data_IF_598889672372
#
_entry.id   IF_598889672372
#
_cell.length_a   1.000
_cell.length_b   1.000
_cell.length_c   1.000
_cell.angle_alpha   90.00
_cell.angle_beta   90.00
_cell.angle_gamma   90.00
#
_symmetry.space_group_name_H-M   'P 1'
#
loop_
_entity.id
_entity.type
_entity.pdbx_description
1 polymer ?
#
# COMPACT_ATOMS: atom_id res chain seq x y z
N UNK A 1 5.75 30.21 -6.31
CA UNK A 1 6.47 29.15 -6.29
C UNK A 1 5.76 28.14 -4.82
N UNK A 2 6.09 28.80 -3.44
CA UNK A 2 5.88 27.72 -2.39
C UNK A 2 3.81 26.96 -3.18
N UNK A 3 3.06 27.97 -3.14
CA UNK A 3 1.65 27.35 -3.08
C UNK A 3 1.25 26.94 -4.44
N UNK A 4 2.05 26.97 -5.54
CA UNK A 4 2.14 26.29 -6.91
C UNK A 4 3.05 24.82 -6.58
N UNK A 5 4.00 24.30 -5.91
CA UNK A 5 4.01 23.34 -5.31
C UNK A 5 3.40 22.46 -4.90
N UNK A 6 2.37 23.20 -3.59
CA UNK A 6 1.66 22.66 -2.85
C UNK A 6 0.34 22.11 -3.80
N UNK A 7 -0.12 23.24 -4.72
CA UNK A 7 -1.31 22.61 -5.40
C UNK A 7 -1.23 21.58 -6.03
N UNK A 8 0.51 20.93 -6.91
CA UNK A 8 0.80 19.96 -7.68
C UNK A 8 0.70 18.81 -6.59
N UNK A 9 1.15 18.85 -5.31
CA UNK A 9 1.17 17.66 -4.44
C UNK A 9 -0.16 17.30 -4.00
N UNK A 10 -0.94 18.41 -3.68
CA UNK A 10 -2.39 18.27 -3.10
C UNK A 10 -2.72 17.69 -4.85
N UNK A 11 -3.28 18.01 -5.46
CA UNK A 11 -3.13 16.92 -6.72
C UNK A 11 -3.22 15.87 -6.93
N UNK A 12 -1.64 15.43 -6.51
CA UNK A 12 -1.39 14.08 -6.88
C UNK A 12 -1.64 13.15 -5.69
N UNK A 13 -1.79 14.09 -4.69
CA UNK A 13 -2.87 12.74 -3.69
C UNK A 13 -4.23 12.58 -3.71
N UNK A 14 -4.93 13.80 -4.39
CA UNK A 14 -6.45 13.60 -4.57
C UNK A 14 -6.09 12.51 -5.74
N UNK A 15 -5.57 12.74 -6.79
CA UNK A 15 -5.33 11.12 -7.87
C UNK A 15 -5.09 10.11 -7.23
N UNK A 16 -4.04 9.82 -6.35
CA UNK A 16 -3.50 8.49 -5.77
C UNK A 16 -4.47 8.01 -4.54
N UNK A 17 -5.58 8.72 -4.04
CA UNK A 17 -6.72 8.48 -3.25
C UNK A 17 -7.92 7.96 -3.70
N UNK A 18 -8.05 8.65 -4.86
CA UNK A 18 -8.99 7.93 -6.15
C UNK A 18 -8.50 6.47 -6.62
N UNK A 19 -7.21 6.30 -6.86
CA UNK A 19 -6.19 5.42 -7.98
C UNK A 19 -6.57 4.38 -6.46
N UNK A 20 -6.27 4.03 -5.95
CA UNK A 20 -5.96 3.14 -4.46
C UNK A 20 -7.23 1.86 -4.81
N UNK A 21 -8.13 2.91 -4.53
CA UNK A 21 -9.35 1.48 -4.03
C UNK A 21 -9.73 1.23 -5.69
N UNK A 22 -9.78 1.31 -6.66
CA UNK A 22 -9.34 0.83 -7.58
C UNK A 22 -8.33 -0.34 -8.22
N UNK A 23 -7.10 0.39 -7.90
CA UNK A 23 -5.99 -0.47 -7.92
C UNK A 23 -6.06 -1.75 -6.64
N UNK A 24 -6.58 -1.69 -5.63
CA UNK A 24 -7.18 -2.64 -5.14
C UNK A 24 -8.21 -3.85 -5.64
N UNK A 25 -9.22 -3.47 -6.41
CA UNK A 25 -10.36 -3.86 -6.98
C UNK A 25 -9.22 -4.68 -8.14
N UNK A 26 -8.41 -4.64 -8.68
CA UNK A 26 -7.66 -5.78 -9.98
C UNK A 26 -7.60 -6.84 -9.45
N UNK A 27 -6.66 -6.95 -8.09
CA UNK A 27 -6.52 -7.58 -7.62
C UNK A 27 -7.82 -8.63 -6.67
N UNK A 28 -8.27 -7.96 -6.38
CA UNK A 28 -9.53 -8.78 -5.37
C UNK A 28 -11.18 -8.86 -5.99
N UNK A 29 -11.30 -7.82 -7.29
CA UNK A 29 -12.32 -8.15 -7.58
C UNK A 29 -12.31 -9.43 -8.94
N UNK A 30 -11.29 -8.24 -9.68
CA UNK A 30 -10.75 -9.05 -10.98
C UNK A 30 -9.96 -10.23 -11.48
N UNK A 31 -9.19 -10.19 -10.27
CA UNK A 31 -8.21 -11.16 -10.08
C UNK A 31 -7.12 -11.02 -10.98
N UNK A 32 -6.85 -9.60 -11.66
CA UNK A 32 -6.01 -9.54 -13.06
C UNK A 32 -4.71 -9.87 -12.68
N UNK A 33 -4.31 -10.97 -13.31
CA UNK A 33 -2.58 -11.27 -13.42
C UNK A 33 -1.86 -10.44 -12.81
N UNK A 34 -0.50 -10.34 -12.32
CA UNK A 34 0.30 -9.37 -12.02
C UNK A 34 1.34 -9.48 -13.24
N UNK A 35 1.44 -9.33 -14.12
CA UNK A 35 2.28 -8.93 -14.74
C UNK A 35 1.25 -8.49 -15.59
N UNK A 36 -0.26 -8.51 -16.44
CA UNK A 36 -0.83 -7.52 -16.63
C UNK A 36 -0.98 -6.12 -15.84
N UNK A 37 -0.96 -5.93 -14.89
CA UNK A 37 -1.04 -5.17 -14.13
C UNK A 37 0.28 -4.03 -13.73
N UNK A 38 1.50 -4.86 -14.09
CA UNK A 38 2.97 -4.68 -13.90
C UNK A 38 3.22 -3.63 -15.41
N UNK A 39 2.40 -4.36 -16.46
CA UNK A 39 2.62 -3.94 -17.98
C UNK A 39 1.81 -2.12 -17.78
N UNK A 40 0.69 -2.23 -17.35
CA UNK A 40 -0.28 -0.99 -17.34
C UNK A 40 0.25 0.16 -16.48
N UNK A 41 1.13 -0.33 -15.76
CA UNK A 41 2.34 0.55 -15.07
C UNK A 41 3.53 1.21 -14.93
N UNK A 42 3.73 0.11 -15.96
CA UNK A 42 5.19 0.68 -17.28
C UNK A 42 5.31 1.41 -18.36
N UNK A 43 3.90 1.34 -18.78
CA UNK A 43 3.53 1.09 -19.97
C UNK A 43 2.11 2.49 -19.96
N UNK A 44 1.58 2.91 -19.65
CA UNK A 44 0.41 3.79 -19.43
C UNK A 44 -0.12 4.66 -20.81
N UNK A 45 0.51 4.15 -21.95
CA UNK A 45 -0.57 3.62 -23.52
C UNK A 45 -1.10 2.65 -23.38
N UNK A 46 -1.15 1.74 -22.96
CA UNK A 46 -1.21 0.36 -23.03
C UNK A 46 -3.07 0.46 -22.83
N UNK A 47 -3.77 -0.38 -23.91
CA UNK A 47 -5.24 -0.34 -24.30
C UNK A 47 -5.63 -1.23 -23.14
N UNK A 48 -6.62 -0.48 -22.42
CA UNK A 48 -7.37 -1.61 -21.27
C UNK A 48 -8.32 -2.44 -22.00
N UNK A 49 -8.12 -3.61 -21.06
CA UNK A 49 -9.40 -4.83 -21.69
C UNK A 49 -10.29 -4.75 -21.11
N UNK A 50 -10.71 -3.97 -20.47
CA UNK A 50 -12.10 -3.85 -19.67
C UNK A 50 -12.32 -2.58 -18.75
N UNK A 51 -13.12 -2.56 -18.23
CA UNK A 51 -13.69 -0.79 -17.71
C UNK A 51 -12.82 -0.69 -16.57
N UNK A 52 -12.62 -1.89 -15.62
CA UNK A 52 -11.58 -1.46 -14.41
C UNK A 52 -10.60 -0.98 -14.56
N UNK A 53 -9.82 -1.39 -15.83
CA UNK A 53 -8.31 -1.25 -15.90
C UNK A 53 -8.48 0.18 -16.87
N UNK A 54 -9.10 0.62 -17.79
CA UNK A 54 -9.75 1.95 -18.02
C UNK A 54 -9.88 3.04 -17.05
N UNK A 55 -10.71 2.41 -15.65
CA UNK A 55 -10.87 3.08 -14.80
C UNK A 55 -9.39 3.40 -14.05
N UNK A 56 -8.58 2.48 -13.51
CA UNK A 56 -7.01 2.77 -13.35
C UNK A 56 -6.31 3.39 -13.73
N UNK A 57 -6.40 3.00 -15.29
CA UNK A 57 -5.66 4.20 -16.19
C UNK A 57 -5.92 5.70 -16.82
N UNK A 58 -7.39 5.98 -16.36
CA UNK A 58 -7.50 7.40 -16.12
C UNK A 58 -7.49 7.95 -15.00
N UNK A 59 -7.08 7.33 -13.80
CA UNK A 59 -6.07 8.47 -12.99
C UNK A 59 -5.21 8.25 -12.75
N UNK A 60 -4.56 6.96 -12.76
CA UNK A 60 -2.81 6.30 -12.95
C UNK A 60 -2.17 7.87 -14.39
N UNK A 61 -2.80 7.60 -15.04
CA UNK A 61 -1.98 8.63 -16.47
C UNK A 61 -1.61 9.88 -16.13
N UNK A 62 -2.43 10.45 -16.04
CA UNK A 62 -2.15 12.01 -15.20
C UNK A 62 -1.40 12.20 -13.87
N UNK A 63 -1.67 11.15 -13.11
CA UNK A 63 -0.83 10.80 -12.01
C UNK A 63 0.58 11.04 -12.26
N UNK A 64 1.12 10.67 -13.01
CA UNK A 64 2.20 9.24 -13.61
C UNK A 64 2.96 10.79 -14.39
N UNK A 65 2.22 11.58 -15.36
CA UNK A 65 2.61 12.78 -15.92
C UNK A 65 2.88 13.95 -15.06
N UNK A 66 2.30 13.81 -13.81
CA UNK A 66 2.51 14.70 -12.95
C UNK A 66 4.01 14.81 -11.84
N UNK A 67 4.32 13.22 -12.05
CA UNK A 67 5.17 12.79 -11.19
C UNK A 67 6.74 13.51 -11.64
N UNK A 68 7.41 13.99 -10.98
CA UNK A 68 8.85 14.82 -11.29
C UNK A 68 9.57 13.37 -11.16
N UNK A 69 9.76 12.12 -9.97
CA UNK A 69 10.08 11.28 -9.70
C UNK A 69 10.08 10.00 -10.15
N UNK A 70 10.05 10.10 -11.43
CA UNK A 70 8.83 8.73 -12.42
C UNK A 70 9.63 7.34 -12.09
N UNK A 71 11.01 7.28 -11.83
CA UNK A 71 11.55 6.38 -11.61
C UNK A 71 11.16 5.90 -10.22
N UNK A 72 11.43 6.45 -9.22
CA UNK A 72 11.77 5.90 -7.92
C UNK A 72 9.70 5.97 -7.45
N UNK A 73 8.83 6.83 -8.20
CA UNK A 73 7.26 6.39 -7.68
C UNK A 73 6.95 5.24 -8.01
N UNK A 74 7.50 4.56 -9.37
CA UNK A 74 7.18 3.77 -10.49
C UNK A 74 7.77 2.38 -9.50
N UNK A 75 8.94 2.22 -8.83
CA UNK A 75 9.73 1.73 -7.98
C UNK A 75 8.73 0.99 -7.25
N UNK A 76 8.35 2.33 -6.54
CA UNK A 76 7.02 2.25 -5.20
C UNK A 76 5.93 1.30 -5.22
N UNK A 77 5.35 1.53 -6.40
CA UNK A 77 4.06 1.16 -7.22
C UNK A 77 4.85 -0.66 -7.44
N UNK A 78 5.51 -0.93 -8.15
CA UNK A 78 5.91 -2.22 -8.36
C UNK A 78 6.01 -3.23 -6.92
N UNK A 79 6.73 -2.45 -5.87
CA UNK A 79 6.80 -3.13 -4.68
C UNK A 79 5.64 -3.46 -3.80
N UNK A 80 4.97 -2.46 -4.28
CA UNK A 80 3.51 -2.47 -3.69
C UNK A 80 2.67 -3.46 -4.84
N UNK A 81 2.57 -3.64 -5.54
CA UNK A 81 2.25 -4.61 -6.65
C UNK A 81 2.58 -6.26 -6.15
N UNK A 82 3.68 -6.46 -6.31
CA UNK A 82 4.21 -7.73 -5.13
C UNK A 82 3.97 -7.88 -4.05
N UNK A 83 3.82 -6.75 -2.92
CA UNK A 83 2.97 -7.02 -1.55
C UNK A 83 1.85 -7.77 -1.63
N UNK A 84 1.07 -7.00 -2.94
CA UNK A 84 -0.67 -7.20 -2.80
C UNK A 84 -0.50 -8.59 -3.28
N UNK A 85 0.28 -9.03 -4.14
CA UNK A 85 0.32 -10.26 -4.69
C UNK A 85 0.63 -11.09 -3.85
N UNK A 86 1.69 -11.01 -3.51
CA UNK A 86 2.13 -12.39 -1.68
C UNK A 86 0.57 -12.00 -0.54
N UNK A 87 -0.11 -10.94 -0.47
CA UNK A 87 -0.93 -10.81 0.17
C UNK A 87 -2.03 -11.97 0.13
N UNK A 88 -2.06 -12.69 -1.14
CA UNK A 88 -3.27 -13.56 -1.57
C UNK A 88 -2.91 -14.77 -0.71
N UNK A 89 -1.34 -14.98 0.11
CA UNK A 89 -1.44 -16.17 0.95
C UNK A 89 -2.20 -16.21 2.62
N UNK A 90 -2.88 -15.10 2.30
CA UNK A 90 -3.55 -14.52 3.67
C UNK A 90 -4.99 -15.53 3.56
N UNK A 91 -5.28 -15.97 2.53
CA UNK A 91 -6.42 -16.99 1.78
C UNK A 91 -5.88 -18.68 2.28
N UNK A 92 -4.62 -18.83 2.26
CA UNK A 92 -3.93 -20.31 2.54
C UNK A 92 -4.26 -20.66 3.78
N UNK A 93 -4.46 -21.70 4.25
CA UNK A 93 -5.12 -22.31 5.04
C UNK A 93 -3.91 -22.69 6.73
N UNK A 94 -2.81 -22.71 6.08
CA UNK A 94 -1.84 -23.39 6.83
C UNK A 94 -0.51 -21.97 6.45
N UNK A 95 -0.78 -20.87 5.73
CA UNK A 95 0.34 -19.71 6.08
C UNK A 95 0.16 -19.73 7.78
N UNK A 96 1.77 -19.25 7.98
CA UNK A 96 2.35 -19.00 9.40
C UNK A 96 1.79 -17.88 10.31
N UNK A 97 1.82 -17.35 10.84
CA UNK A 97 2.00 -16.08 12.10
C UNK A 97 3.09 -15.18 11.57
N UNK A 98 4.33 -15.67 11.28
CA UNK A 98 5.49 -14.66 10.81
C UNK A 98 5.06 -14.52 10.06
N UNK A 99 4.89 -15.48 8.29
CA UNK A 99 4.56 -14.85 7.31
C UNK A 99 3.09 -13.82 7.02
N UNK A 100 2.22 -14.00 7.88
CA UNK A 100 0.80 -13.45 8.14
C UNK A 100 1.38 -11.72 8.48
N UNK A 101 2.65 -11.67 8.95
CA UNK A 101 2.83 -10.43 9.75
C UNK A 101 4.02 -10.10 9.00
N UNK A 102 4.33 -10.94 8.10
CA UNK A 102 5.39 -10.20 7.32
C UNK A 102 4.73 -9.63 6.13
N UNK A 103 3.53 -9.96 5.89
CA UNK A 103 2.56 -9.46 4.40
C UNK A 103 2.20 -8.62 4.61
N UNK A 104 1.68 -8.35 6.18
CA UNK A 104 0.96 -7.14 6.58
C UNK A 104 2.42 -5.87 6.47
N UNK A 105 2.96 -6.38 7.29
CA UNK A 105 4.11 -5.25 7.05
C UNK A 105 4.65 -4.59 5.77
N UNK A 106 4.88 -5.51 4.39
CA UNK A 106 5.33 -5.23 3.13
C UNK A 106 3.84 -4.21 2.85
N UNK A 107 2.93 -5.16 2.70
CA UNK A 107 1.70 -4.07 2.28
C UNK A 107 1.70 -2.93 2.93
N UNK A 108 1.29 -2.44 4.32
CA UNK A 108 1.50 -1.22 4.67
C UNK A 108 2.58 -0.41 4.56
N UNK A 109 3.68 -1.17 4.87
CA UNK A 109 5.17 -0.16 4.34
C UNK A 109 5.34 0.07 2.84
N UNK A 110 5.02 -0.90 1.96
CA UNK A 110 5.18 0.07 0.70
C UNK A 110 3.89 0.83 -0.05
N UNK A 111 2.74 0.96 0.77
CA UNK A 111 1.78 1.54 0.68
C UNK A 111 2.50 3.12 1.36
N UNK A 112 2.43 3.08 2.29
CA UNK A 112 3.17 4.42 2.57
C UNK A 112 4.29 5.05 2.07
N UNK A 113 5.23 4.41 1.60
CA UNK A 113 6.26 4.34 0.75
C UNK A 113 5.92 5.11 -0.49
N UNK A 114 4.82 4.63 -1.28
CA UNK A 114 4.27 4.85 -2.60
C UNK A 114 3.56 6.03 -2.20
N UNK A 115 3.16 6.16 -1.08
CA UNK A 115 2.43 7.24 -0.74
C UNK A 115 3.05 8.89 -0.31
N UNK A 116 4.58 8.35 0.13
CA UNK A 116 5.33 9.91 0.22
C UNK A 116 6.30 9.67 -0.93
N UNK A 117 6.21 9.19 -1.90
CA UNK A 117 6.47 9.45 -2.70
C UNK A 117 6.02 10.20 -3.68
N UNK A 118 4.61 10.43 -3.51
CA UNK A 118 4.19 11.70 -4.54
C UNK A 118 4.75 13.14 -3.91
N UNK A 119 5.72 13.06 -2.96
CA UNK A 119 6.01 14.10 -2.38
C UNK A 119 7.62 14.60 -3.30
N UNK A 120 7.88 15.66 -3.73
CA UNK A 120 9.30 15.84 -3.89
C UNK A 120 10.28 16.18 -3.10
N UNK A 121 9.82 15.89 -1.79
CA UNK A 121 11.40 15.52 -1.11
C UNK A 121 12.23 14.27 -1.06
N UNK A 122 13.00 14.55 -0.78
CA UNK A 122 13.74 12.76 -0.63
C UNK A 122 13.29 12.24 0.37
N UNK A 123 13.09 10.83 0.73
CA UNK A 123 12.29 10.11 1.30
C UNK A 123 14.17 9.89 1.87
N UNK A 124 13.95 10.72 3.16
CA UNK A 124 15.58 10.39 4.00
C UNK A 124 15.51 9.38 4.95
N UNK A 125 13.79 9.14 5.52
CA UNK A 125 13.36 7.76 6.38
C UNK A 125 12.53 6.96 5.77
N UNK A 126 12.94 6.19 4.78
CA UNK A 126 12.35 5.02 4.68
C UNK A 126 12.02 3.87 4.98
N UNK A 127 13.13 3.76 5.89
CA UNK A 127 13.02 2.76 7.39
C UNK A 127 11.45 3.39 7.85
N UNK A 128 11.66 4.76 8.66
CA UNK A 128 10.45 4.96 9.67
C UNK A 128 9.39 5.03 9.07
N UNK A 129 9.52 5.90 7.44
CA UNK A 129 8.10 5.75 6.67
C UNK A 129 7.84 4.21 6.39
N UNK A 130 7.92 3.37 6.04
CA UNK A 130 7.86 1.98 6.02
C UNK A 130 7.01 1.70 6.99
N UNK A 131 7.75 1.40 8.36
CA UNK A 131 7.14 0.99 9.64
C UNK A 131 6.08 1.15 10.30
N UNK A 132 5.90 3.28 9.57
CA UNK A 132 4.55 3.43 9.56
C UNK A 132 3.04 3.32 8.91
N UNK A 133 3.68 3.25 7.78
CA UNK A 133 2.76 2.11 6.81
C UNK A 133 2.31 0.70 7.52
N UNK A 134 3.25 -0.01 7.73
CA UNK A 134 3.18 -1.29 8.42
C UNK A 134 2.21 -0.73 9.98
N UNK A 135 2.62 0.00 10.65
CA UNK A 135 1.65 -0.25 11.74
C UNK A 135 -0.07 0.67 11.52
N UNK A 136 0.04 1.39 10.39
CA UNK A 136 -1.30 1.59 9.79
C UNK A 136 -1.96 0.50 9.70
N UNK A 137 -1.14 -0.18 8.64
CA UNK A 137 -2.22 -1.36 8.05
C UNK A 137 -2.59 -2.68 9.20
N UNK A 138 -1.91 -3.02 10.70
CA UNK A 138 -1.71 -3.39 11.10
C UNK A 138 -3.57 -2.79 12.13
N UNK A 139 -3.41 -1.51 12.11
CA UNK A 139 -4.68 -1.07 12.24
C UNK A 139 -6.34 -0.98 11.24
N UNK A 140 -5.63 -1.31 10.30
CA UNK A 140 -6.96 -1.55 9.18
C UNK A 140 -7.48 -3.44 9.39
N UNK A 141 -6.26 -4.09 9.93
CA UNK A 141 -6.88 -5.05 9.92
C UNK A 141 -7.79 -5.48 11.45
N UNK A 142 -7.68 -4.67 12.04
CA UNK A 142 -8.42 -4.55 13.66
C UNK A 142 -9.59 -4.27 13.13
N UNK A 143 -9.93 -3.04 12.18
CA UNK A 143 -11.10 -2.41 12.34
C UNK A 143 -11.80 -3.30 11.16
N UNK A 144 -10.88 -4.04 9.75
CA UNK A 144 -11.45 -4.87 9.33
C UNK A 144 -11.76 -6.17 9.50
N UNK A 145 -11.78 -6.73 10.61
CA UNK A 145 -11.71 -7.71 11.99
C UNK A 145 -12.40 -8.80 11.37
N UNK A 146 -14.06 -8.32 11.57
CA UNK A 146 -15.22 -9.00 10.88
C UNK A 146 -15.49 -9.47 9.50
N UNK A 147 -15.08 -8.62 8.53
CA UNK A 147 -15.39 -8.54 7.34
C UNK A 147 -14.17 -9.78 6.55
N UNK A 148 -12.52 -9.44 7.30
CA UNK A 148 -11.94 -10.73 7.31
C UNK A 148 -12.23 -12.38 7.82
N UNK A 149 -12.87 -11.83 9.12
CA UNK A 149 -13.27 -13.25 9.79
C UNK A 149 -14.25 -14.23 8.60
N UNK A 150 -15.51 -13.36 7.68
CA UNK A 150 -15.76 -13.66 6.97
C UNK A 150 -15.40 -14.07 5.70
N UNK A 151 -14.41 -13.71 5.58
CA UNK A 151 -13.70 -13.61 3.85
C UNK A 151 -12.77 -14.63 4.55
N UNK A 152 -12.48 -15.80 5.10
CA UNK A 152 -11.74 -16.41 6.32
C UNK A 152 -10.40 -15.86 5.40
N UNK A 153 -9.93 -14.24 6.12
CA UNK A 153 -8.80 -14.01 5.45
C UNK A 153 -8.28 -13.99 6.73
N UNK A 154 -6.67 -14.53 6.44
CA UNK A 154 -5.84 -14.88 7.79
C UNK A 154 -4.80 -13.50 8.16
N UNK A 155 -5.76 -12.41 9.43
CA UNK A 155 -4.59 -10.88 9.68
C UNK A 155 -4.26 -11.29 11.04
N UNK A 156 -3.16 -10.38 11.59
CA UNK A 156 -2.51 -10.22 12.81
C UNK A 156 -3.90 -10.25 13.70
N UNK A 157 -4.95 -9.56 13.27
CA UNK A 157 -5.68 -9.24 14.17
C UNK A 157 -6.92 -10.56 14.75
N UNK A 158 -7.17 -11.32 13.50
CA UNK A 158 -8.00 -12.41 13.86
C UNK A 158 -7.39 -13.41 14.24
N UNK A 159 -5.79 -13.36 14.13
CA UNK A 159 -4.92 -15.16 14.65
C UNK A 159 -4.62 -14.27 16.56
N UNK A 160 -4.94 -13.43 17.03
CA UNK A 160 -4.81 -12.58 18.29
C UNK A 160 -5.94 -12.65 19.29
N UNK A 161 -5.74 -12.95 20.29
CA UNK A 161 -6.77 -12.49 21.69
C UNK A 161 -6.67 -11.24 21.62
N UNK A 162 -7.51 -10.04 22.23
CA UNK A 162 -7.57 -8.96 22.84
C UNK A 162 -6.27 -8.76 23.27
N UNK A 163 -5.68 -9.21 24.23
CA UNK A 163 -4.94 -8.96 25.44
C UNK A 163 -3.66 -9.17 24.43
N UNK A 164 -3.22 -10.10 23.24
CA UNK A 164 -2.30 -10.10 22.96
C UNK A 164 -1.98 -9.18 21.96
N UNK A 165 -3.36 -9.04 20.80
CA UNK A 165 -2.93 -7.87 20.06
C UNK A 165 -3.32 -6.72 20.25
N UNK A 166 -3.55 -6.28 21.99
CA UNK A 166 -3.26 -4.78 22.71
C UNK A 166 -1.57 -4.70 22.75
N UNK A 167 -1.35 -6.03 23.30
CA UNK A 167 0.10 -5.82 23.84
C UNK A 167 1.08 -5.73 22.13
N UNK A 168 0.51 -6.68 21.29
CA UNK A 168 1.66 -6.35 19.75
C UNK A 168 1.62 -4.80 19.48
N UNK A 169 0.33 -4.46 18.98
CA UNK A 169 -0.17 -2.94 18.45
C UNK A 169 0.84 -1.76 19.21
N UNK A 170 0.43 -1.71 20.63
CA UNK A 170 1.40 -1.21 21.01
C UNK A 170 3.10 -0.67 21.19
N UNK A 171 3.66 -2.38 21.19
CA UNK A 171 5.02 -2.53 20.74
C UNK A 171 5.36 -1.72 19.30
N UNK A 172 4.37 -2.37 18.31
CA UNK A 172 4.15 -1.80 17.02
C UNK A 172 4.88 0.05 16.97
N UNK A 173 3.72 0.36 17.81
CA UNK A 173 3.73 2.12 17.91
C UNK A 173 4.87 2.64 18.48
N UNK A 174 5.56 1.94 19.02
CA UNK A 174 6.77 2.58 20.14
C UNK A 174 7.78 2.04 19.49
N UNK A 175 7.86 1.25 18.19
CA UNK A 175 9.13 0.74 17.36
C UNK A 175 8.93 1.52 16.55
N UNK A 176 7.57 2.53 15.84
CA UNK A 176 7.52 3.44 14.88
C UNK A 176 8.18 4.98 15.29
N UNK A 177 7.70 5.02 16.82
CA UNK A 177 8.46 6.29 17.33
C UNK A 177 9.55 6.23 17.46
N UNK A 178 9.83 5.11 17.85
CA UNK A 178 11.64 5.03 18.22
C UNK A 178 12.45 5.06 16.65
N UNK A 179 11.46 5.06 15.48
CA UNK A 179 12.52 4.68 14.12
C UNK A 179 12.46 6.51 13.77
N UNK A 180 10.98 7.30 14.17
CA UNK A 180 11.31 8.40 13.95
C UNK A 180 12.38 9.44 14.43
N UNK A 181 12.50 8.91 15.82
CA UNK A 181 13.10 9.82 16.70
C UNK A 181 14.67 9.58 16.30
N UNK A 182 15.31 8.51 15.76
CA UNK A 182 16.42 8.16 15.40
C UNK A 182 16.87 8.53 15.06
N UNK A 183 15.75 9.10 13.82
CA UNK A 183 16.28 9.97 12.42
C UNK A 183 16.58 11.60 12.43
N UNK A 184 15.36 12.14 13.48
CA UNK A 184 15.35 13.15 14.01
C UNK A 184 16.26 13.79 15.03
#
# INVERSE_FOLDING_TARGET
>A
MFLLDFQMELERIVLLSHLAPVYDDLFDKRNTPKERIVLLLREPSTQPDNDEELMFLMFYRPLFQKMNKKRSFLSCFLKLTDAQENSKKQLIANTSKEEIRKITEEKGGCSALLLFSLLDAELKNEKALYQLGACCQYMDDIFDWHDDSIANRKTIANGLNIAELKSFYSQALVETIDAFDKEF
#
